data_IF_879002365945
#
_entry.id   IF_879002365945
#
_cell.length_a   1.000
_cell.length_b   1.000
_cell.length_c   1.000
_cell.angle_alpha   90.00
_cell.angle_beta   90.00
_cell.angle_gamma   90.00
#
_symmetry.space_group_name_H-M   'P 1'
#
loop_
_entity.id
_entity.type
_entity.pdbx_description
1 polymer ?
#
# COMPACT_ATOMS: atom_id res chain seq x y z
N UNK A 1 -8.29 12.75 3.08
CA UNK A 1 -7.63 11.49 4.27
C UNK A 1 -6.75 11.66 4.55
N UNK A 2 -6.07 10.80 5.62
CA UNK A 2 -5.02 10.91 6.26
C UNK A 2 -3.68 11.94 5.91
N UNK A 3 -3.83 12.61 5.22
CA UNK A 3 -2.79 13.76 5.07
C UNK A 3 -2.20 14.52 6.60
N UNK A 4 -3.04 14.79 7.53
CA UNK A 4 -2.65 14.47 8.94
C UNK A 4 -1.50 14.00 9.35
N UNK A 5 -2.23 12.58 9.44
CA UNK A 5 -1.10 10.86 9.88
C UNK A 5 0.45 11.10 9.16
N UNK A 6 0.34 11.30 7.70
CA UNK A 6 1.77 11.45 7.16
C UNK A 6 2.28 12.89 7.62
N UNK A 7 1.71 13.87 7.96
CA UNK A 7 2.41 14.68 7.62
C UNK A 7 3.32 14.68 9.48
N UNK A 8 2.55 13.73 10.34
CA UNK A 8 3.29 13.50 12.02
C UNK A 8 4.31 12.38 11.50
N UNK A 9 3.84 11.52 10.52
CA UNK A 9 4.85 10.59 10.47
C UNK A 9 6.62 11.20 9.81
N UNK A 10 6.22 11.57 8.40
CA UNK A 10 7.14 12.35 8.24
C UNK A 10 8.35 13.34 9.52
N UNK A 11 7.74 13.45 10.36
CA UNK A 11 8.46 14.28 11.94
C UNK A 11 9.12 13.44 12.32
N UNK A 12 8.91 11.93 12.50
CA UNK A 12 9.21 10.73 13.53
C UNK A 12 10.84 10.03 13.03
N UNK A 13 11.58 10.23 13.78
CA UNK A 13 12.73 9.85 13.70
C UNK A 13 12.73 8.17 14.01
N UNK A 14 13.59 7.22 12.96
CA UNK A 14 13.50 6.09 13.46
C UNK A 14 12.18 5.20 12.67
N UNK A 15 11.02 5.94 12.02
CA UNK A 15 10.31 4.93 11.37
C UNK A 15 10.79 4.23 10.65
N UNK A 16 10.91 2.86 10.29
CA UNK A 16 11.39 2.00 9.45
C UNK A 16 10.71 1.02 8.50
N UNK A 17 9.46 1.31 8.07
CA UNK A 17 8.50 0.70 7.41
C UNK A 17 6.97 1.49 7.71
N UNK A 18 6.39 1.18 6.29
CA UNK A 18 4.74 1.40 6.61
C UNK A 18 4.05 0.00 5.96
N UNK A 19 2.98 -0.36 6.83
CA UNK A 19 2.46 -1.01 6.27
C UNK A 19 0.94 -0.58 6.05
N UNK A 20 0.20 -0.87 4.87
CA UNK A 20 -0.49 -0.34 4.05
C UNK A 20 -1.27 -1.27 3.54
N UNK A 21 -3.07 -1.34 3.53
CA UNK A 21 -3.77 -2.35 2.79
C UNK A 21 -4.03 -2.12 1.46
N UNK A 22 -4.39 -3.09 0.50
CA UNK A 22 -4.47 -3.28 -1.20
C UNK A 22 -5.74 -4.48 -1.00
N UNK A 23 -6.93 -4.64 -1.17
CA UNK A 23 -7.84 -5.29 -1.48
C UNK A 23 -8.21 -6.00 -2.54
N UNK A 24 -8.23 -5.10 -3.54
CA UNK A 24 -8.99 -5.02 -4.55
C UNK A 24 -8.39 -3.84 -5.85
N UNK A 25 -8.88 -4.63 -7.11
CA UNK A 25 -7.83 -4.27 -7.98
C UNK A 25 -8.20 -3.10 -8.71
N UNK A 26 -7.85 -2.25 -9.38
CA UNK A 26 -8.65 -1.04 -9.87
C UNK A 26 -9.84 -1.07 -10.68
N UNK A 27 -10.18 -1.83 -11.34
CA UNK A 27 -11.46 -2.16 -12.33
C UNK A 27 -12.73 -2.13 -11.10
N UNK A 28 -12.58 -2.78 -10.21
CA UNK A 28 -13.30 -2.48 -8.52
C UNK A 28 -13.33 -1.36 -7.40
N UNK A 29 -12.70 -0.24 -8.41
CA UNK A 29 -12.98 1.04 -7.02
C UNK A 29 -13.72 1.58 -6.76
N UNK A 30 -15.07 1.33 -7.34
CA UNK A 30 -16.53 1.43 -6.90
C UNK A 30 -16.56 0.56 -5.63
N UNK A 31 -16.45 -0.89 -5.92
CA UNK A 31 -16.71 -2.04 -4.71
C UNK A 31 -15.98 -1.36 -3.32
N UNK A 32 -14.28 -1.11 -3.68
CA UNK A 32 -13.17 -0.71 -2.80
C UNK A 32 -14.01 0.39 -2.27
N UNK A 33 -14.58 1.83 -2.99
CA UNK A 33 -15.20 2.79 -1.95
C UNK A 33 -15.92 2.54 -0.83
N UNK A 34 -17.14 1.32 -1.69
CA UNK A 34 -18.18 1.30 -0.37
C UNK A 34 -17.79 0.05 0.65
N UNK A 35 -16.53 -0.45 0.15
CA UNK A 35 -16.46 -1.55 1.13
C UNK A 35 -15.14 -0.83 2.02
N UNK A 36 -14.43 0.64 1.98
CA UNK A 36 -13.45 0.86 2.49
C UNK A 36 -12.34 0.50 2.42
N UNK A 37 -12.22 0.35 1.58
CA UNK A 37 -10.93 -0.57 1.07
C UNK A 37 -9.91 0.41 -0.36
N UNK A 38 -8.69 -0.22 -0.36
CA UNK A 38 -7.85 0.47 -0.68
C UNK A 38 -7.54 -0.26 -2.37
N UNK A 39 -7.23 0.29 -3.65
CA UNK A 39 -7.05 -0.05 -4.60
C UNK A 39 -5.25 0.29 -5.29
N UNK A 40 -4.60 -0.04 -6.20
CA UNK A 40 -3.23 0.50 -6.40
C UNK A 40 -3.66 1.77 -6.85
N UNK A 41 -4.33 2.06 -7.63
CA UNK A 41 -4.19 3.78 -7.54
C UNK A 41 -4.76 4.93 -6.16
N UNK A 42 -5.08 3.82 -5.24
CA UNK A 42 -5.70 4.78 -4.28
C UNK A 42 -3.86 4.64 -3.33
N UNK A 43 -2.99 3.46 -3.33
CA UNK A 43 -2.27 3.11 -2.63
C UNK A 43 -1.28 3.84 -3.35
N UNK A 44 -1.50 4.35 -4.50
CA UNK A 44 -0.23 5.38 -5.22
C UNK A 44 -0.13 6.72 -3.91
N UNK A 45 -1.84 7.34 -4.40
CA UNK A 45 -2.00 8.72 -3.91
C UNK A 45 -1.57 8.84 -2.47
N UNK A 46 -1.55 7.55 -1.40
CA UNK A 46 -0.87 7.17 -0.21
C UNK A 46 0.76 7.58 -0.50
N UNK A 47 1.47 7.38 -1.66
CA UNK A 47 2.74 6.74 -1.26
C UNK A 47 3.06 8.81 -2.08
N UNK A 48 2.45 9.52 -2.36
CA UNK A 48 2.69 11.00 -2.83
C UNK A 48 2.83 11.41 -1.28
N UNK A 49 2.03 11.14 -0.37
CA UNK A 49 1.83 11.51 1.19
C UNK A 49 3.09 11.05 2.28
N UNK A 50 3.36 9.80 1.87
CA UNK A 50 4.07 9.23 2.87
C UNK A 50 5.92 9.86 2.90
N UNK A 51 6.56 9.42 3.84
CA UNK A 51 7.75 9.68 4.05
C UNK A 51 8.72 9.05 2.59
N UNK A 52 9.66 9.65 2.06
CA UNK A 52 10.29 9.13 1.14
C UNK A 52 11.00 7.71 0.94
N UNK A 53 11.11 7.99 1.88
CA UNK A 53 12.80 6.67 2.14
C UNK A 53 12.41 5.56 2.91
N UNK A 54 10.88 5.44 2.83
CA UNK A 54 10.54 4.24 3.49
C UNK A 54 9.97 3.17 2.77
N UNK A 55 10.32 1.93 3.46
CA UNK A 55 9.68 0.84 2.50
C UNK A 55 7.92 0.65 3.00
N UNK A 56 7.46 0.16 1.91
CA UNK A 56 5.63 0.17 2.26
C UNK A 56 5.75 -1.15 1.75
N UNK A 57 5.00 -1.87 2.61
CA UNK A 57 4.72 -3.33 2.81
C UNK A 57 3.35 -3.12 2.65
N UNK A 58 3.29 -4.14 1.28
CA UNK A 58 1.31 -4.07 0.46
C UNK A 58 0.89 -5.63 1.65
N UNK A 59 -0.30 -5.46 2.68
CA UNK A 59 -0.92 -6.68 2.94
C UNK A 59 -2.59 -6.30 3.02
N UNK A 60 -3.14 -7.43 3.21
CA UNK A 60 -4.34 -7.97 2.89
C UNK A 60 -5.13 -8.14 1.29
N UNK A 61 -4.56 -8.36 0.51
CA UNK A 61 -4.82 -8.72 -0.51
C UNK A 61 -5.66 -9.81 -0.60
N UNK A 62 -6.87 -9.98 -1.32
CA UNK A 62 -7.77 -10.93 -1.24
C UNK A 62 -6.94 -11.95 -2.31
N UNK A 63 -7.51 -13.05 -1.89
CA UNK A 63 -6.34 -14.08 -2.73
C UNK A 63 -7.17 -14.31 -4.20
N UNK A 64 -8.38 -14.06 -4.69
CA UNK A 64 -8.79 -13.91 -6.41
C UNK A 64 -8.25 -12.54 -6.82
N UNK A 65 -7.74 -11.75 -6.65
CA UNK A 65 -7.11 -10.42 -7.38
C UNK A 65 -6.10 -10.05 -7.09
N UNK A 66 -5.01 -11.28 -6.56
CA UNK A 66 -3.70 -11.78 -6.17
C UNK A 66 -2.76 -10.90 -7.11
N UNK A 67 -3.12 -11.55 -8.31
CA UNK A 67 -2.02 -11.81 -9.20
C UNK A 67 -2.32 -10.08 -9.99
N UNK A 68 -3.66 -9.91 -10.54
CA UNK A 68 -3.89 -8.37 -10.97
C UNK A 68 -3.73 -7.33 -9.83
N UNK A 69 -3.75 -7.46 -8.69
CA UNK A 69 -3.26 -6.50 -7.76
C UNK A 69 -1.63 -6.22 -7.61
N UNK A 70 -0.90 -7.64 -7.89
CA UNK A 70 0.49 -7.07 -7.92
C UNK A 70 0.99 -6.65 -9.00
N UNK A 71 0.43 -7.07 -10.50
CA UNK A 71 0.91 -6.48 -11.65
C UNK A 71 0.71 -4.81 -11.95
N UNK A 72 -0.60 -4.50 -11.08
CA UNK A 72 -1.09 -3.19 -11.06
C UNK A 72 -0.51 -2.28 -10.03
N UNK A 73 0.56 -2.82 -9.08
CA UNK A 73 1.59 -2.39 -7.71
C UNK A 73 2.46 -2.29 -8.89
N UNK A 74 3.21 -3.43 -9.30
CA UNK A 74 4.11 -3.33 -10.14
C UNK A 74 4.82 -1.97 -11.20
N UNK A 75 3.10 -1.91 -11.88
CA UNK A 75 3.09 -0.66 -12.73
C UNK A 75 3.15 0.73 -12.44
N UNK A 76 2.76 0.74 -10.97
CA UNK A 76 3.69 1.97 -9.95
C UNK A 76 4.72 2.45 -9.96
N UNK A 77 5.94 1.29 -10.48
CA UNK A 77 6.97 1.72 -10.66
C UNK A 77 7.63 2.00 -9.71
N UNK A 78 7.27 1.65 -8.05
CA UNK A 78 7.79 2.18 -6.93
C UNK A 78 8.93 1.09 -6.18
N UNK A 79 10.11 1.52 -6.54
CA UNK A 79 11.37 0.15 -5.86
C UNK A 79 11.24 0.11 -3.97
N UNK A 80 10.19 0.84 -3.44
CA UNK A 80 9.92 1.14 -2.20
C UNK A 80 8.65 0.18 -1.42
N UNK A 81 7.60 -0.20 -2.85
CA UNK A 81 6.48 -1.28 -2.80
C UNK A 81 7.12 -2.28 -2.70
N UNK A 82 6.46 -3.50 -1.33
CA UNK A 82 6.71 -4.83 -1.49
C UNK A 82 5.50 -5.61 -1.16
N UNK A 83 5.18 -6.03 -1.81
CA UNK A 83 3.56 -7.10 -1.81
C UNK A 83 4.22 -8.26 -0.70
N UNK A 84 3.49 -8.24 0.41
CA UNK A 84 3.86 -9.14 1.40
C UNK A 84 3.14 -10.67 1.11
N UNK A 85 3.86 -11.68 1.08
CA UNK A 85 3.59 -13.07 0.95
C UNK A 85 3.13 -13.95 1.98
N UNK A 86 2.04 -14.72 2.17
CA UNK A 86 1.19 -15.08 3.06
C UNK A 86 2.60 -16.38 3.69
N UNK A 87 2.56 -16.06 5.16
CA UNK A 87 3.39 -17.64 5.60
C UNK A 87 5.02 -16.86 5.62
N UNK A 88 5.05 -15.98 5.30
CA UNK A 88 6.84 -15.36 5.09
C UNK A 88 6.41 -14.36 6.61
N UNK A 89 8.16 -14.81 7.17
CA UNK A 89 8.62 -13.02 8.05
C UNK A 89 9.68 -12.56 7.75
N UNK A 90 9.35 -11.17 7.83
CA UNK A 90 9.87 -9.82 7.41
C UNK A 90 10.73 -9.41 8.61
N UNK A 91 11.94 -8.76 8.75
CA UNK A 91 12.85 -8.20 9.63
C UNK A 91 13.35 -6.99 8.97
N UNK A 92 13.07 -5.87 9.65
CA UNK A 92 13.18 -4.75 10.10
C UNK A 92 14.92 -4.09 11.21
#
# INVERSE_FOLDING_TARGET
>A
PTRALWEAARGLHGLRAVILECAFPNRLAQLADVAKHLTPDLVRRELDKLPPDVPVWIFHVKPQFHEEIAEELERIGSDRLVLLEQDRTYSL
#
